data_IF_224062080769
#
_entry.id   IF_224062080769
#
_cell.length_a   1.000
_cell.length_b   1.000
_cell.length_c   1.000
_cell.angle_alpha   90.00
_cell.angle_beta   90.00
_cell.angle_gamma   90.00
#
_symmetry.space_group_name_H-M   'P 1'
#
loop_
_entity.id
_entity.type
_entity.pdbx_description
1 polymer ?
#
# COMPACT_ATOMS: atom_id res chain seq x y z
N UNK A 1 -4.67 -11.48 3.37
CA UNK A 1 -3.26 -10.73 3.79
C UNK A 1 -3.05 -10.47 2.55
N UNK A 2 -1.96 -8.74 2.45
CA UNK A 2 -1.47 -8.46 1.09
C UNK A 2 -0.08 -8.97 1.16
N UNK A 3 0.37 -9.12 0.31
CA UNK A 3 1.94 -9.47 -0.23
C UNK A 3 2.53 -8.25 -0.07
N UNK A 4 3.24 -8.34 1.33
CA UNK A 4 4.31 -6.81 2.13
C UNK A 4 5.41 -7.35 1.76
N UNK A 5 6.82 -7.04 0.69
CA UNK A 5 7.78 -6.92 0.65
C UNK A 5 8.86 -5.58 1.55
N UNK A 6 9.01 -5.83 2.30
CA UNK A 6 9.76 -4.72 3.21
C UNK A 6 11.09 -4.56 2.95
N UNK A 7 12.07 -3.43 2.20
CA UNK A 7 13.22 -2.86 1.93
C UNK A 7 13.68 -1.81 3.10
N UNK A 8 14.13 -2.78 4.39
CA UNK A 8 15.26 -1.91 5.55
C UNK A 8 15.94 -0.95 4.90
N UNK A 9 16.89 -1.23 4.00
CA UNK A 9 17.88 -0.41 3.38
C UNK A 9 17.52 0.70 3.13
N UNK A 10 16.34 0.84 2.32
CA UNK A 10 16.00 1.71 1.64
C UNK A 10 14.70 2.66 2.00
N UNK A 11 14.21 2.05 3.67
CA UNK A 11 13.15 2.82 3.91
C UNK A 11 11.82 2.23 2.99
N UNK A 12 11.94 1.80 2.38
CA UNK A 12 10.76 1.41 1.41
C UNK A 12 10.06 -0.03 1.50
N UNK A 13 8.44 0.25 1.79
CA UNK A 13 8.13 -1.48 1.82
C UNK A 13 6.97 -1.75 0.02
N UNK A 14 6.73 -2.47 -0.25
CA UNK A 14 5.78 -2.95 -1.50
C UNK A 14 4.71 -3.48 -1.33
N UNK A 15 3.40 -3.40 -1.32
CA UNK A 15 2.36 -3.84 -1.14
C UNK A 15 1.83 -4.21 -2.79
N UNK A 16 1.45 -5.69 -2.79
CA UNK A 16 0.51 -6.22 -4.33
C UNK A 16 -0.42 -6.28 -3.87
N UNK A 17 -1.45 -5.28 -4.72
CA UNK A 17 -2.93 -5.92 -4.60
C UNK A 17 -3.25 -6.68 -6.12
N UNK A 18 -4.38 -7.04 -6.37
CA UNK A 18 -4.92 -7.37 -7.52
C UNK A 18 -5.35 -6.23 -8.17
N UNK A 19 -5.85 -5.95 -9.37
CA UNK A 19 -6.41 -4.66 -10.16
C UNK A 19 -7.82 -4.52 -9.87
N UNK A 20 -8.83 -5.73 -9.08
CA UNK A 20 -10.09 -5.73 -8.67
C UNK A 20 -9.60 -5.15 -7.71
N UNK A 21 -9.23 -4.80 -6.90
CA UNK A 21 -9.15 -4.02 -5.72
C UNK A 21 -9.21 -2.25 -5.95
N UNK A 22 -8.17 -1.87 -6.94
CA UNK A 22 -8.41 -0.76 -7.35
C UNK A 22 -9.79 -0.30 -7.96
N UNK A 23 -10.00 -1.01 -8.97
CA UNK A 23 -11.48 -0.68 -9.64
C UNK A 23 -12.38 -0.71 -8.45
N UNK A 24 -12.54 -1.34 -7.33
CA UNK A 24 -13.22 -1.27 -6.40
C UNK A 24 -12.56 0.35 -5.05
N UNK A 25 -11.67 0.02 -5.05
CA UNK A 25 -10.91 1.40 -3.98
C UNK A 25 -9.91 2.00 -4.76
N UNK A 26 -9.83 3.14 -5.11
CA UNK A 26 -8.78 3.62 -5.54
C UNK A 26 -7.34 4.17 -5.02
N UNK A 27 -6.35 3.04 -4.85
CA UNK A 27 -5.24 3.15 -3.78
C UNK A 27 -4.56 3.99 -3.67
N UNK A 28 -4.79 5.16 -4.64
CA UNK A 28 -4.65 7.08 -3.90
C UNK A 28 -5.05 7.13 -3.07
N UNK A 29 -6.64 7.52 -3.26
CA UNK A 29 -6.94 7.73 -2.04
C UNK A 29 -6.68 6.91 -0.34
N UNK A 30 -6.85 5.69 -0.61
CA UNK A 30 -6.52 4.73 0.35
C UNK A 30 -5.11 5.14 0.99
N UNK A 31 -4.44 5.22 0.59
CA UNK A 31 -2.80 6.16 0.42
C UNK A 31 -2.84 7.66 0.86
N UNK A 32 -3.73 8.58 0.57
CA UNK A 32 -3.31 10.02 1.37
C UNK A 32 -3.93 9.89 2.39
N UNK A 33 -4.96 9.16 2.63
CA UNK A 33 -5.71 8.75 4.20
C UNK A 33 -4.49 8.55 5.67
N UNK A 34 -3.31 8.07 4.89
CA UNK A 34 -1.95 7.28 5.58
C UNK A 34 -1.02 8.37 5.73
N UNK A 35 -1.50 9.26 6.99
CA UNK A 35 -0.52 10.55 7.29
C UNK A 35 1.09 10.49 7.46
N UNK A 36 1.19 9.12 7.60
CA UNK A 36 2.48 8.34 8.39
C UNK A 36 3.01 7.93 6.88
N UNK A 37 2.78 8.10 5.61
CA UNK A 37 3.54 7.50 4.37
C UNK A 37 4.03 9.10 3.48
N UNK A 38 5.22 9.09 3.75
CA UNK A 38 5.78 10.44 2.98
C UNK A 38 5.28 10.43 1.24
N UNK A 39 5.94 9.24 0.52
CA UNK A 39 5.59 8.77 -0.67
C UNK A 39 5.31 7.81 -1.09
N UNK A 40 4.16 7.67 -2.56
CA UNK A 40 4.01 6.36 -2.86
C UNK A 40 4.12 6.37 -3.65
N UNK A 41 4.35 5.54 -4.39
CA UNK A 41 4.42 5.04 -6.40
C UNK A 41 3.76 4.05 -6.35
N UNK A 42 2.92 4.30 -7.45
CA UNK A 42 2.14 3.18 -8.05
C UNK A 42 2.61 2.57 -8.96
N UNK A 43 2.40 1.23 -9.48
CA UNK A 43 3.06 0.44 -10.64
C UNK A 43 1.45 -0.26 -10.82
N UNK A 44 1.13 -0.19 -12.18
CA UNK A 44 -0.08 -0.90 -12.78
C UNK A 44 0.78 -1.92 -13.89
N UNK A 45 0.47 -3.28 -13.38
CA UNK A 45 0.77 -4.18 -14.09
C UNK A 45 -0.80 -4.35 -15.28
N UNK A 46 -0.69 -4.19 -15.81
CA UNK A 46 -2.17 -4.44 -16.79
C UNK A 46 -1.97 -6.43 -17.48
N UNK A 47 -1.03 -6.64 -17.60
CA UNK A 47 -0.53 -7.77 -18.08
C UNK A 47 -1.21 -8.93 -16.75
N UNK A 48 -0.44 -8.57 -15.74
CA UNK A 48 -0.79 -9.60 -14.43
C UNK A 48 -2.28 -9.18 -13.67
N UNK A 49 -2.76 -8.28 -13.86
CA UNK A 49 -3.94 -7.80 -13.32
C UNK A 49 -3.52 -7.54 -11.86
N UNK A 50 -2.33 -6.53 -11.98
CA UNK A 50 -1.93 -6.56 -10.59
C UNK A 50 -1.18 -4.82 -10.28
N UNK A 51 -1.58 -4.38 -8.81
CA UNK A 51 -1.25 -2.82 -8.82
C UNK A 51 -0.39 -3.32 -7.60
N UNK A 52 0.71 -2.54 -7.83
CA UNK A 52 2.12 -2.54 -6.87
C UNK A 52 2.13 -1.27 -6.09
N UNK A 53 2.05 -0.55 -4.63
CA UNK A 53 2.26 0.06 -3.93
C UNK A 53 3.42 0.24 -3.15
N UNK A 54 4.85 1.09 -3.83
CA UNK A 54 5.32 1.06 -2.87
C UNK A 54 5.16 2.72 -1.90
N UNK A 55 5.72 2.42 -0.91
CA UNK A 55 5.14 3.31 0.04
C UNK A 55 6.80 3.21 1.01
N UNK A 56 6.94 4.87 1.58
CA UNK A 56 8.16 5.38 1.81
C UNK A 56 7.60 5.85 3.00
N UNK A 57 7.85 5.77 4.54
CA UNK A 57 7.12 6.18 5.41
C UNK A 57 7.92 7.55 6.03
N UNK A 58 7.00 8.46 6.67
CA UNK A 58 7.16 9.90 7.10
C UNK A 58 8.29 9.79 8.07
N UNK A 59 9.80 10.72 7.78
CA UNK A 59 10.79 10.93 8.89
C UNK A 59 11.18 9.64 9.20
N UNK A 60 11.21 9.14 10.16
CA UNK A 60 12.22 8.13 10.93
C UNK A 60 11.20 6.78 11.44
N UNK A 61 9.85 6.98 11.17
CA UNK A 61 9.06 5.90 11.46
C UNK A 61 9.44 4.55 10.91
N UNK A 62 9.52 3.57 11.90
CA UNK A 62 9.65 2.23 11.29
C UNK A 62 8.57 1.80 9.72
N UNK A 63 9.50 1.16 8.75
CA UNK A 63 8.91 1.22 8.24
C UNK A 63 7.96 -0.27 8.00
N UNK A 64 8.02 -1.32 8.38
CA UNK A 64 7.83 -2.30 8.98
C UNK A 64 6.37 -2.21 9.69
N UNK A 65 6.39 -0.97 10.82
CA UNK A 65 5.12 -0.76 11.66
C UNK A 65 4.19 -0.20 10.26
N UNK A 66 4.51 1.12 9.85
CA UNK A 66 3.77 1.82 8.67
C UNK A 66 3.08 0.64 7.55
N UNK A 67 4.60 -0.14 7.10
CA UNK A 67 3.81 -0.96 5.87
C UNK A 67 2.49 -1.88 6.22
N UNK A 68 2.70 -2.60 7.75
CA UNK A 68 1.81 -3.24 8.65
C UNK A 68 0.44 -3.01 8.62
N UNK A 69 0.47 -1.77 9.10
CA UNK A 69 -0.96 -0.60 9.28
C UNK A 69 -1.44 -0.15 8.31
N UNK A 70 -0.62 0.13 7.30
CA UNK A 70 -1.35 0.69 5.69
C UNK A 70 -1.69 -0.66 5.53
N UNK A 71 -1.35 -1.98 5.04
CA UNK A 71 -2.01 -3.39 4.72
C UNK A 71 -3.39 -3.58 5.12
N UNK A 72 -3.56 -3.60 6.85
CA UNK A 72 -4.13 -4.07 7.91
C UNK A 72 -5.42 -2.76 7.17
N UNK A 73 -5.11 -1.40 7.40
CA UNK A 73 -6.03 -0.27 6.77
C UNK A 73 -6.56 -0.55 5.09
N UNK A 74 -5.81 -0.92 4.45
CA UNK A 74 -6.46 -1.12 3.32
C UNK A 74 -7.20 -2.66 3.06
N UNK A 75 -7.03 -3.58 3.73
CA UNK A 75 -8.11 -4.77 3.87
C UNK A 75 -8.93 -4.64 4.47
N UNK A 76 -9.22 -3.60 5.74
CA UNK A 76 -10.19 -3.13 5.59
C UNK A 76 -11.59 -2.33 5.18
N UNK A 77 -10.82 -1.35 4.26
CA UNK A 77 -11.62 -1.22 3.42
C UNK A 77 -12.15 -1.66 2.62
N UNK A 78 -11.20 -2.93 2.06
CA UNK A 78 -11.72 -4.19 0.74
C UNK A 78 -13.17 -5.18 1.74
N UNK A 79 -12.78 -5.34 2.62
CA UNK A 79 -14.06 -5.89 3.64
C UNK A 79 -15.00 -4.95 3.90
N UNK A 80 -15.34 -3.95 3.96
CA UNK A 80 -16.44 -2.72 4.79
C UNK A 80 -17.32 -2.70 3.50
N UNK A 81 -16.75 -2.36 1.91
CA UNK A 81 -17.74 -1.92 1.27
C UNK A 81 -18.38 -0.70 1.04
N UNK A 82 -17.23 0.30 1.54
CA UNK A 82 -18.00 1.49 2.18
C UNK A 82 -17.36 2.40 0.83
#
# INVERSE_FOLDING_TARGET
>A
MFPVDINRKEKKATLTFNSEFYDQYYITEVCERFSDISKIKLVFDRDKKRITAEITPKGNDDIEEVAYQFANWALHLQVKGV
#
